data_IF_357855838586
#
_entry.id   IF_357855838586
#
_cell.length_a   1.000
_cell.length_b   1.000
_cell.length_c   1.000
_cell.angle_alpha   90.00
_cell.angle_beta   90.00
_cell.angle_gamma   90.00
#
_symmetry.space_group_name_H-M   'P 1'
#
loop_
_entity.id
_entity.type
_entity.pdbx_description
1 polymer ?
#
# COMPACT_ATOMS: atom_id res chain seq x y z
N UNK A 1 -23.12 8.18 3.56
CA UNK A 1 -23.90 7.98 4.82
C UNK A 1 -24.93 8.82 4.50
N UNK A 2 -26.03 8.58 4.53
CA UNK A 2 -27.17 9.15 5.14
C UNK A 2 -27.49 9.37 6.64
N UNK A 3 -27.55 10.59 6.98
CA UNK A 3 -28.23 11.19 8.58
C UNK A 3 -29.43 10.39 9.00
N UNK A 4 -29.90 9.98 9.99
CA UNK A 4 -31.07 9.30 10.89
C UNK A 4 -31.98 10.76 9.90
N UNK A 5 -31.78 12.06 9.90
CA UNK A 5 -32.80 13.08 9.49
C UNK A 5 -32.68 13.68 8.29
N UNK A 6 -31.95 12.99 7.60
CA UNK A 6 -32.25 13.65 5.82
C UNK A 6 -33.18 12.31 4.84
N UNK A 7 -33.94 13.14 4.21
CA UNK A 7 -34.57 12.27 3.28
C UNK A 7 -34.21 11.17 2.64
N UNK A 8 -34.21 9.71 2.99
CA UNK A 8 -34.15 8.32 1.94
C UNK A 8 -34.69 8.89 0.45
N UNK A 9 -33.47 8.95 -0.53
CA UNK A 9 -33.32 8.89 -1.87
C UNK A 9 -34.86 8.23 -1.96
N UNK A 10 -35.58 8.27 -3.29
CA UNK A 10 -36.50 7.13 -3.78
C UNK A 10 -35.95 6.46 -4.28
N UNK A 11 -35.86 4.80 -5.22
CA UNK A 11 -35.88 4.67 -5.70
C UNK A 11 -36.23 4.82 -7.12
N UNK A 12 -35.73 5.48 -8.35
CA UNK A 12 -36.28 5.70 -9.34
C UNK A 12 -36.50 5.11 -10.38
N UNK A 13 -36.21 3.06 -10.26
CA UNK A 13 -36.35 2.57 -11.13
C UNK A 13 -38.17 1.66 -10.51
N UNK A 14 -38.91 1.67 -11.00
CA UNK A 14 -40.42 0.62 -11.13
C UNK A 14 -40.02 -0.59 -10.20
N UNK A 15 -40.90 -0.98 -9.45
CA UNK A 15 -40.75 -2.59 -8.99
C UNK A 15 -39.53 -2.63 -8.13
N UNK A 16 -38.78 -1.77 -8.14
CA UNK A 16 -37.20 -1.71 -7.23
C UNK A 16 -36.70 -1.31 -5.95
N UNK A 17 -36.01 -1.44 -5.35
CA UNK A 17 -35.87 -0.90 -3.86
C UNK A 17 -34.57 -1.16 -4.04
N UNK A 18 -33.80 -0.26 -2.43
CA UNK A 18 -32.62 0.16 -2.09
C UNK A 18 -32.25 -1.61 -1.65
N UNK A 19 -31.53 -1.67 -1.73
CA UNK A 19 -31.08 -3.55 -0.81
C UNK A 19 -30.85 -3.38 0.90
N UNK A 20 -30.48 -2.10 1.26
CA UNK A 20 -30.26 -1.85 2.93
C UNK A 20 -29.99 -0.04 2.74
N UNK A 21 -30.86 0.28 3.69
CA UNK A 21 -30.75 1.93 4.29
C UNK A 21 -29.78 1.98 5.68
N UNK A 22 -28.66 2.67 5.49
CA UNK A 22 -27.57 2.88 6.47
C UNK A 22 -26.86 4.26 6.90
N UNK A 23 -27.69 4.61 8.42
CA UNK A 23 -26.91 5.78 9.00
C UNK A 23 -25.87 5.16 9.90
N UNK A 24 -24.67 5.65 9.31
CA UNK A 24 -23.18 5.15 9.81
C UNK A 24 -22.46 7.07 10.03
N UNK A 25 -22.25 7.44 10.84
CA UNK A 25 -21.33 8.39 10.63
C UNK A 25 -20.17 8.35 10.84
N UNK A 26 -19.39 6.77 10.57
CA UNK A 26 -18.28 6.40 10.57
C UNK A 26 -17.39 6.63 9.28
N UNK A 27 -18.46 6.43 8.51
CA UNK A 27 -18.07 5.83 6.96
C UNK A 27 -18.19 7.45 6.21
N UNK A 28 -17.49 7.30 4.78
CA UNK A 28 -17.11 8.01 4.06
C UNK A 28 -18.18 8.23 2.86
N UNK A 29 -18.55 7.08 2.65
CA UNK A 29 -19.06 6.31 1.11
C UNK A 29 -20.63 7.11 1.37
N UNK A 30 -21.42 7.48 0.67
CA UNK A 30 -23.03 7.67 0.10
C UNK A 30 -23.82 6.03 -0.41
N UNK A 31 -23.17 5.90 -1.37
CA UNK A 31 -23.67 4.13 -1.53
C UNK A 31 -22.96 3.21 -1.54
N UNK A 32 -23.08 2.16 -1.70
CA UNK A 32 -21.94 0.63 -1.77
C UNK A 32 -23.04 -0.14 -2.12
N UNK A 33 -22.26 -1.25 -2.95
CA UNK A 33 -22.87 -2.35 -3.81
C UNK A 33 -21.43 -3.41 -3.72
N UNK A 34 -22.46 -4.53 -4.01
CA UNK A 34 -21.31 -6.10 -4.18
C UNK A 34 -21.02 -5.62 -5.45
N UNK A 35 -20.26 -5.79 -6.37
CA UNK A 35 -19.63 -6.42 -7.53
C UNK A 35 -19.58 -8.19 -7.35
N UNK A 36 -19.65 -8.36 -8.81
CA UNK A 36 -20.09 -10.19 -9.19
C UNK A 36 -19.04 -10.71 -9.49
N UNK A 37 -17.80 -9.98 -10.32
CA UNK A 37 -16.47 -10.92 -10.16
C UNK A 37 -15.71 -11.24 -9.20
N UNK A 38 -15.01 -10.59 -8.25
CA UNK A 38 -14.42 -10.40 -7.09
C UNK A 38 -15.34 -10.21 -5.66
N UNK A 39 -16.15 -10.12 -6.23
CA UNK A 39 -17.05 -10.30 -4.40
C UNK A 39 -16.96 -8.91 -3.53
N UNK A 40 -15.89 -7.84 -4.24
CA UNK A 40 -15.49 -6.50 -3.85
C UNK A 40 -16.70 -5.98 -3.33
N UNK A 41 -16.70 -4.92 -2.26
CA UNK A 41 -17.74 -3.85 -1.91
C UNK A 41 -17.02 -2.91 -2.84
N UNK A 42 -18.12 -2.36 -3.43
CA UNK A 42 -18.05 -0.88 -4.50
C UNK A 42 -18.80 0.09 -3.87
N UNK A 43 -17.84 1.63 -3.96
CA UNK A 43 -18.56 2.62 -3.09
C UNK A 43 -18.76 4.48 -3.60
N UNK A 44 -19.42 4.40 -3.30
CA UNK A 44 -20.22 6.00 -4.21
C UNK A 44 -19.43 6.92 -2.86
N UNK A 45 -18.71 7.74 -3.63
CA UNK A 45 -18.14 8.96 -2.28
C UNK A 45 -18.14 10.19 -3.15
N UNK A 46 -17.93 11.55 -2.11
CA UNK A 46 -17.70 12.95 -2.37
C UNK A 46 -16.66 12.61 -3.26
N UNK A 47 -16.37 13.86 -4.30
CA UNK A 47 -15.84 14.03 -5.18
C UNK A 47 -14.35 14.69 -4.80
N UNK A 48 -13.18 14.79 -5.01
CA UNK A 48 -11.80 15.23 -4.58
C UNK A 48 -11.97 16.54 -4.43
N UNK A 49 -12.70 17.61 -4.32
CA UNK A 49 -12.93 19.07 -4.20
C UNK A 49 -13.61 18.93 -2.98
N UNK A 50 -14.38 18.04 -2.62
CA UNK A 50 -15.10 18.06 -1.10
C UNK A 50 -14.38 18.30 0.08
N UNK A 51 -14.89 19.07 0.82
CA UNK A 51 -14.00 19.37 2.01
C UNK A 51 -13.69 18.57 2.72
N UNK A 52 -14.34 17.28 3.04
CA UNK A 52 -13.86 15.90 3.42
C UNK A 52 -13.01 15.47 2.94
N UNK A 53 -12.94 15.21 1.80
CA UNK A 53 -11.49 14.49 0.74
C UNK A 53 -9.98 15.27 1.16
N UNK A 54 -10.46 17.05 1.01
CA UNK A 54 -9.36 17.88 1.43
C UNK A 54 -8.79 17.78 2.78
N UNK A 55 -9.71 17.66 3.83
CA UNK A 55 -9.24 17.49 5.20
C UNK A 55 -7.99 16.43 5.17
N UNK A 56 -8.36 15.27 4.78
CA UNK A 56 -7.99 13.36 5.12
C UNK A 56 -6.75 14.17 4.12
N UNK A 57 -6.61 14.36 3.19
CA UNK A 57 -5.56 14.81 2.11
C UNK A 57 -4.46 15.55 2.66
N UNK A 58 -4.58 16.97 3.17
CA UNK A 58 -3.89 17.82 4.18
C UNK A 58 -3.82 17.13 5.07
N UNK A 59 -4.18 16.32 6.03
CA UNK A 59 -3.95 15.26 7.27
C UNK A 59 -2.58 14.20 6.83
N UNK A 60 -2.63 13.82 5.33
CA UNK A 60 -2.03 12.72 5.01
C UNK A 60 -0.41 13.49 4.88
N UNK A 61 -0.62 15.24 3.93
CA UNK A 61 0.95 15.59 3.85
C UNK A 61 1.39 15.90 5.48
N UNK A 62 0.70 16.60 6.01
CA UNK A 62 1.64 16.79 7.38
C UNK A 62 1.97 15.64 8.15
N UNK A 63 1.12 14.40 8.09
CA UNK A 63 1.88 13.13 8.25
C UNK A 63 2.92 12.96 7.66
N UNK A 64 3.15 13.23 6.35
CA UNK A 64 5.05 13.12 5.54
C UNK A 64 5.47 14.29 6.27
N UNK A 65 5.16 15.42 6.35
CA UNK A 65 6.37 16.40 7.13
C UNK A 65 6.70 15.85 8.37
N UNK A 66 5.88 15.31 9.44
CA UNK A 66 6.19 15.00 10.60
C UNK A 66 7.14 13.55 10.20
N UNK A 67 7.00 13.10 9.48
CA UNK A 67 7.87 11.95 9.20
C UNK A 67 9.20 12.45 8.76
N UNK A 68 9.18 13.69 7.84
CA UNK A 68 10.48 13.92 7.53
C UNK A 68 11.20 14.80 8.88
N UNK A 69 10.76 15.52 9.67
CA UNK A 69 11.42 15.57 10.68
C UNK A 69 11.76 14.54 11.24
N UNK A 70 11.53 13.77 11.44
CA UNK A 70 12.33 12.43 12.00
C UNK A 70 12.57 11.58 11.66
N UNK A 71 13.02 11.82 10.04
CA UNK A 71 13.50 10.52 9.38
C UNK A 71 14.95 9.89 9.90
N UNK A 72 15.70 10.87 10.21
CA UNK A 72 17.27 10.93 10.63
C UNK A 72 16.92 10.06 11.72
N UNK A 73 16.61 9.96 12.89
CA UNK A 73 15.93 9.13 13.94
C UNK A 73 15.57 7.82 13.56
N UNK A 74 14.43 7.72 12.62
CA UNK A 74 13.96 6.29 11.94
C UNK A 74 15.47 5.49 11.21
N UNK A 75 16.05 6.68 10.45
CA UNK A 75 16.95 5.65 9.85
C UNK A 75 18.31 4.96 10.56
N UNK A 76 18.45 6.36 11.42
CA UNK A 76 19.35 5.37 12.75
C UNK A 76 19.26 4.33 13.66
N UNK A 77 17.98 3.99 13.89
CA UNK A 77 17.05 3.37 14.62
C UNK A 77 17.29 2.21 13.67
N UNK A 78 16.88 1.92 12.47
CA UNK A 78 16.86 1.15 11.39
C UNK A 78 18.45 0.04 11.02
N UNK A 79 19.41 1.26 11.25
CA UNK A 79 20.59 0.95 10.96
C UNK A 79 20.74 0.24 12.00
N UNK A 80 20.69 0.54 12.94
CA UNK A 80 20.88 -0.41 14.80
C UNK A 80 20.14 -2.15 14.41
N UNK A 81 18.93 -1.76 14.26
CA UNK A 81 17.92 -2.98 13.89
C UNK A 81 18.47 -4.19 12.81
N UNK A 82 19.21 -3.54 11.49
CA UNK A 82 20.00 -4.10 10.75
C UNK A 82 20.98 -5.17 11.42
N UNK A 83 21.67 -4.91 12.38
CA UNK A 83 22.63 -5.92 13.20
C UNK A 83 22.11 -6.44 14.30
N UNK A 84 20.48 -6.40 14.53
CA UNK A 84 20.04 -7.01 15.98
C UNK A 84 20.45 -8.79 15.79
N UNK A 85 20.83 -9.39 16.84
CA UNK A 85 20.90 -10.95 17.00
C UNK A 85 19.49 -11.50 16.28
N UNK A 86 18.09 -10.73 17.11
CA UNK A 86 16.97 -11.08 16.47
C UNK A 86 16.42 -11.20 14.81
N UNK A 87 16.00 -11.95 14.59
CA UNK A 87 16.19 -12.36 13.21
C UNK A 87 14.79 -11.60 12.38
N UNK A 88 13.21 -11.62 13.41
CA UNK A 88 12.21 -10.73 13.02
C UNK A 88 12.46 -9.32 12.75
N UNK A 89 13.23 -8.66 14.10
CA UNK A 89 13.61 -7.19 13.81
C UNK A 89 14.50 -6.67 12.72
N UNK A 90 15.34 -7.99 12.32
CA UNK A 90 16.26 -7.82 11.30
C UNK A 90 15.82 -7.53 10.27
N UNK A 91 14.44 -8.25 9.76
CA UNK A 91 13.57 -8.89 8.67
C UNK A 91 13.09 -7.37 8.24
N UNK A 92 12.26 -6.47 9.47
CA UNK A 92 11.48 -5.50 9.75
C UNK A 92 12.46 -4.39 9.08
N UNK A 93 13.68 -4.42 10.00
CA UNK A 93 14.25 -3.38 9.87
C UNK A 93 14.49 -3.05 7.95
N UNK A 94 15.17 -4.64 7.67
CA UNK A 94 15.51 -4.82 6.16
C UNK A 94 13.96 -4.24 5.24
N UNK A 95 13.14 -4.54 5.25
CA UNK A 95 11.94 -3.97 4.62
C UNK A 95 11.88 -2.95 4.89
N UNK A 96 11.94 -2.10 6.05
CA UNK A 96 12.10 -0.26 6.02
C UNK A 96 12.54 0.13 5.41
N UNK A 97 13.84 -0.59 5.41
CA UNK A 97 15.56 0.23 4.51
C UNK A 97 15.06 0.22 2.97
N UNK A 98 14.56 -0.97 2.89
CA UNK A 98 14.42 -1.24 1.31
C UNK A 98 13.25 -0.13 0.81
N UNK A 99 12.10 0.00 1.77
CA UNK A 99 10.88 1.08 1.23
C UNK A 99 11.51 2.45 1.17
N UNK A 100 12.44 3.01 2.29
CA UNK A 100 12.94 4.24 2.63
C UNK A 100 14.21 4.70 1.55
N UNK A 101 14.42 3.45 0.85
CA UNK A 101 15.69 3.89 -0.06
C UNK A 101 14.99 3.35 -1.64
N UNK A 102 14.30 2.86 -1.93
CA UNK A 102 13.81 2.13 -2.92
C UNK A 102 12.24 2.59 -2.97
N UNK A 103 11.52 3.31 -2.48
CA UNK A 103 10.01 3.75 -2.43
C UNK A 103 9.12 2.68 -2.87
N UNK A 104 9.45 1.32 -2.53
CA UNK A 104 8.66 0.14 -2.99
C UNK A 104 7.30 0.16 -2.05
N UNK A 105 6.15 -0.09 -2.70
CA UNK A 105 4.73 -0.46 -1.97
C UNK A 105 5.43 -1.62 -1.10
N UNK A 106 4.32 -1.44 0.43
CA UNK A 106 4.67 -2.34 1.06
C UNK A 106 4.23 -3.64 0.98
N UNK A 107 3.56 -4.01 0.19
CA UNK A 107 3.21 -5.61 -0.49
C UNK A 107 2.38 -6.23 0.37
N UNK A 108 1.09 -6.55 0.42
CA UNK A 108 0.04 -7.29 1.20
C UNK A 108 -0.10 -8.74 0.45
N UNK A 109 -0.47 -9.60 1.08
CA UNK A 109 -0.88 -10.97 1.03
C UNK A 109 -1.62 -11.24 -0.04
N UNK A 110 -1.99 -11.74 -1.07
CA UNK A 110 -2.76 -11.51 -2.30
C UNK A 110 -2.77 -13.55 -2.61
N UNK A 111 -4.40 -13.64 -2.91
CA UNK A 111 -4.30 -14.66 -3.16
C UNK A 111 -4.44 -15.15 -4.99
N UNK A 112 -3.32 -16.12 -5.03
CA UNK A 112 -3.38 -15.96 -6.05
C UNK A 112 -4.01 -16.72 -7.32
N UNK A 113 -5.08 -17.50 -6.83
CA UNK A 113 -6.05 -17.88 -7.55
C UNK A 113 -6.60 -17.18 -8.12
N UNK A 114 -6.90 -16.42 -7.31
CA UNK A 114 -8.11 -15.11 -7.71
C UNK A 114 -7.73 -13.67 -8.07
N UNK A 115 -6.19 -13.39 -7.81
CA UNK A 115 -5.83 -12.19 -8.01
C UNK A 115 -4.27 -12.31 -8.62
N UNK A 116 -3.84 -11.73 -9.68
CA UNK A 116 -2.70 -11.47 -10.16
C UNK A 116 -1.31 -11.71 -9.45
N UNK A 117 -0.31 -12.38 -9.41
CA UNK A 117 0.68 -12.41 -8.98
C UNK A 117 1.61 -11.18 -8.91
N UNK A 118 1.52 -10.50 -8.23
CA UNK A 118 2.27 -8.90 -8.05
C UNK A 118 2.80 -8.83 -6.49
N UNK A 119 3.68 -8.26 -6.29
CA UNK A 119 4.39 -8.15 -4.91
C UNK A 119 4.55 -7.25 -4.61
N UNK A 120 5.46 -6.89 -3.32
CA UNK A 120 5.55 -5.25 -3.16
C UNK A 120 6.65 -6.14 -2.04
N UNK A 121 7.65 -4.85 -1.48
CA UNK A 121 8.61 -5.00 -0.46
C UNK A 121 8.47 -5.75 0.51
N UNK A 122 7.32 -6.59 1.54
CA UNK A 122 6.86 -7.61 2.26
C UNK A 122 6.67 -8.69 1.90
N UNK A 123 5.99 -9.26 0.24
CA UNK A 123 5.59 -10.09 -0.36
C UNK A 123 6.53 -10.45 -1.43
N UNK A 124 7.92 -9.96 -1.66
CA UNK A 124 9.08 -10.38 -2.37
C UNK A 124 9.53 -11.99 -1.76
N UNK A 125 9.91 -12.63 -3.02
CA UNK A 125 10.26 -14.26 -2.92
C UNK A 125 11.73 -13.64 -3.40
N UNK A 126 12.41 -15.14 -3.04
CA UNK A 126 13.69 -15.67 -3.51
C UNK A 126 14.02 -15.33 -4.81
N UNK A 127 13.20 -16.24 -5.70
CA UNK A 127 13.14 -15.44 -6.88
C UNK A 127 13.09 -14.49 -7.60
N UNK A 128 12.81 -13.44 -6.82
CA UNK A 128 12.97 -11.66 -7.16
C UNK A 128 13.82 -10.97 -7.05
N UNK A 129 14.68 -11.65 -6.66
CA UNK A 129 16.09 -10.77 -5.93
C UNK A 129 17.34 -11.49 -6.46
N UNK A 130 18.44 -10.84 -7.27
CA UNK A 130 19.39 -11.66 -7.78
C UNK A 130 20.91 -11.00 -7.00
N UNK A 131 21.78 -11.18 -6.38
CA UNK A 131 22.99 -10.88 -5.97
C UNK A 131 23.84 -11.29 -6.94
N UNK A 132 24.69 -10.17 -7.29
CA UNK A 132 25.78 -10.28 -7.61
C UNK A 132 25.68 -10.37 -9.07
N UNK A 133 24.73 -9.44 -10.28
CA UNK A 133 23.84 -9.37 -11.41
C UNK A 133 25.15 -9.50 -12.52
N UNK A 134 26.41 -8.98 -12.42
CA UNK A 134 27.49 -9.29 -13.28
C UNK A 134 28.32 -10.24 -13.11
N UNK A 135 28.08 -10.98 -12.11
CA UNK A 135 28.88 -12.66 -11.82
C UNK A 135 31.07 -11.77 -11.92
N UNK A 136 30.63 -10.75 -10.87
CA UNK A 136 32.12 -10.20 -10.98
C UNK A 136 32.84 -10.67 -9.55
N UNK A 137 32.08 -11.05 -8.54
CA UNK A 137 32.45 -11.40 -7.52
C UNK A 137 33.28 -10.79 -6.55
N UNK A 138 33.35 -11.31 -5.60
CA UNK A 138 34.70 -10.35 -4.33
C UNK A 138 33.52 -9.64 -3.62
N UNK A 139 34.03 -7.82 -3.70
CA UNK A 139 33.32 -6.93 -3.02
C UNK A 139 32.21 -6.67 -3.23
N UNK A 140 31.76 -6.97 -5.00
CA UNK A 140 30.39 -6.56 -5.08
C UNK A 140 28.94 -6.76 -4.09
N UNK A 141 28.72 -5.07 -4.84
CA UNK A 141 27.98 -5.23 -3.55
C UNK A 141 26.53 -4.78 -4.30
N UNK A 142 26.08 -5.26 -5.38
CA UNK A 142 25.24 -5.00 -6.23
C UNK A 142 24.14 -5.95 -5.99
N UNK A 143 22.70 -5.28 -6.21
CA UNK A 143 21.67 -6.11 -6.23
C UNK A 143 20.38 -6.03 -7.18
N UNK A 144 20.62 -7.11 -8.06
CA UNK A 144 19.26 -6.60 -9.10
C UNK A 144 17.35 -7.05 -8.53
N UNK A 145 17.07 -6.01 -8.42
CA UNK A 145 15.59 -6.28 -8.16
C UNK A 145 14.38 -6.88 -9.41
N UNK A 146 14.21 -7.50 -9.81
CA UNK A 146 13.15 -8.03 -10.90
C UNK A 146 11.95 -8.37 -10.25
N UNK A 147 10.46 -8.08 -10.33
CA UNK A 147 9.48 -8.41 -10.01
C UNK A 147 8.02 -7.58 -11.06
N UNK A 148 6.85 -8.42 -10.89
CA UNK A 148 5.65 -7.51 -11.29
C UNK A 148 5.14 -6.73 -10.03
N UNK A 149 5.03 -5.09 -10.17
CA UNK A 149 4.66 -5.06 -9.20
C UNK A 149 3.15 -4.45 -8.92
N UNK A 150 2.49 -3.59 -8.72
CA UNK A 150 0.90 -2.89 -8.50
C UNK A 150 0.54 -2.94 -10.39
N UNK A 151 -0.51 -3.18 -10.56
CA UNK A 151 -0.86 -2.97 -12.02
C UNK A 151 -0.06 -4.22 -13.13
N UNK A 152 0.49 -5.18 -12.13
CA UNK A 152 1.44 -5.75 -13.06
C UNK A 152 2.37 -5.01 -13.90
N UNK A 153 3.00 -4.38 -13.42
CA UNK A 153 3.96 -3.09 -13.60
C UNK A 153 5.46 -4.15 -13.40
N UNK A 154 6.28 -4.18 -14.45
CA UNK A 154 7.50 -4.73 -14.21
C UNK A 154 8.34 -3.67 -13.47
N UNK A 155 8.74 -3.98 -12.36
CA UNK A 155 10.16 -2.95 -11.64
C UNK A 155 11.27 -4.02 -11.99
N UNK A 156 12.11 -3.41 -12.72
CA UNK A 156 13.84 -4.28 -12.65
C UNK A 156 14.82 -2.88 -12.74
N UNK A 157 15.80 -2.76 -11.69
CA UNK A 157 16.51 -1.68 -10.91
C UNK A 157 17.52 -3.03 -10.10
N UNK A 158 18.87 -2.66 -11.03
CA UNK A 158 20.17 -2.54 -10.29
C UNK A 158 20.07 -1.68 -9.13
N UNK A 159 20.70 -1.87 -7.84
CA UNK A 159 20.83 -1.06 -7.11
C UNK A 159 22.37 -1.85 -6.48
N UNK A 160 23.46 -0.97 -6.72
CA UNK A 160 24.74 -0.83 -5.59
C UNK A 160 24.65 -0.14 -4.18
N UNK A 161 24.94 -1.24 -3.50
CA UNK A 161 25.29 -0.82 -2.17
C UNK A 161 26.60 -0.69 -1.45
N UNK A 162 27.73 -0.55 -2.17
CA UNK A 162 29.12 0.08 -1.98
C UNK A 162 29.79 1.52 -2.33
N UNK A 163 28.49 2.40 -2.01
CA UNK A 163 28.90 3.86 -1.91
C UNK A 163 28.05 4.25 -0.73
#
# INVERSE_FOLDING_TARGET
>A
FLSQCAAVPRCSVPGHAWGDIRHDPQVQWLAQWKENINNQVKYMQLAAQSSFKGKSDRAKYNKAALLCENITKIRSDTRKALKSKDMVKRQLATAVWVIDRLALRVGGEKDTDEEADTVGCCSLRVEHVHFDPNEEGGDNQELELEFLGKDSMLYKQTIDFGT
#
